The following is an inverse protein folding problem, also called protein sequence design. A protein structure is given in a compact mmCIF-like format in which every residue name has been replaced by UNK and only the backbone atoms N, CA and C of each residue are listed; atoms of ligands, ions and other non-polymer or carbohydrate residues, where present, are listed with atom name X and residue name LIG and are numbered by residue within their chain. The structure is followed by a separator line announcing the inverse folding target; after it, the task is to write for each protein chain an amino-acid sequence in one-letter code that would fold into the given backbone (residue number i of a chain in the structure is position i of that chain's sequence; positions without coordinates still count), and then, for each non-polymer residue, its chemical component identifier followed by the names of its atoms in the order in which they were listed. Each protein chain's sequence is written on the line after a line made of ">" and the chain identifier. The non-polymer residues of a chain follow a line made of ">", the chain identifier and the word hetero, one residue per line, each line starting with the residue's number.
data_IF_197845983500
#
_entry.id   IF_197845983500
#
_cell.length_a   1.000
_cell.length_b   1.000
_cell.length_c   1.000
_cell.angle_alpha   90.00
_cell.angle_beta   90.00
_cell.angle_gamma   90.00
#
_symmetry.space_group_name_H-M   'P 1'
#
loop_
_entity.id
_entity.type
_entity.pdbx_description
1 polymer ?
#
# COMPACT_ATOMS: atom_id res chain seq x y z
N UNK A 1 -1.42 48.11 5.91
CA UNK A 1 -1.07 46.14 6.79
C UNK A 1 -0.54 45.54 5.74
N UNK A 2 0.70 45.43 6.14
CA UNK A 2 1.60 45.11 4.75
C UNK A 2 1.29 43.60 5.12
N UNK A 3 0.68 42.84 3.62
CA UNK A 3 0.45 41.05 3.65
C UNK A 3 1.60 40.50 4.41
N UNK A 4 1.99 39.41 5.10
CA UNK A 4 2.74 38.75 4.83
C UNK A 4 2.92 37.94 3.43
N UNK A 5 4.66 37.73 2.96
CA UNK A 5 4.34 36.74 1.91
C UNK A 5 3.91 35.76 2.14
N UNK A 6 3.26 35.01 1.26
CA UNK A 6 2.69 33.75 0.78
C UNK A 6 3.92 32.68 1.58
N UNK A 7 5.17 32.22 1.33
CA UNK A 7 6.35 32.03 1.60
C UNK A 7 6.72 31.61 2.72
N UNK A 8 6.36 32.81 3.56
CA UNK A 8 6.84 33.50 4.41
C UNK A 8 5.13 32.25 5.36
N UNK A 9 4.33 32.47 5.19
CA UNK A 9 3.17 32.20 6.03
C UNK A 9 3.51 30.17 5.58
N UNK A 10 3.46 29.48 4.67
CA UNK A 10 4.02 28.47 4.45
C UNK A 10 4.91 27.95 4.95
N UNK A 11 5.98 28.38 5.38
CA UNK A 11 7.22 27.97 6.49
C UNK A 11 6.36 28.00 7.65
N UNK A 12 5.68 29.09 8.26
CA UNK A 12 5.38 28.83 9.68
C UNK A 12 4.40 27.89 9.87
N UNK A 13 3.62 27.77 8.51
CA UNK A 13 2.57 26.48 8.80
C UNK A 13 3.12 25.26 9.16
N UNK A 14 4.57 25.18 7.93
CA UNK A 14 5.32 24.27 8.02
C UNK A 14 5.85 23.44 9.44
N UNK A 15 5.73 24.31 10.37
CA UNK A 15 6.41 24.18 11.59
C UNK A 15 5.29 23.65 12.83
N UNK A 16 3.88 24.40 12.39
CA UNK A 16 2.98 23.20 12.93
C UNK A 16 3.09 21.69 12.73
N UNK A 17 2.15 20.84 14.26
CA UNK A 17 2.12 19.38 13.71
C UNK A 17 0.78 19.23 13.24
N UNK A 18 1.03 17.87 12.38
CA UNK A 18 -0.40 17.74 12.00
C UNK A 18 -1.86 17.76 12.66
N UNK A 19 -1.62 17.11 13.48
CA UNK A 19 -2.69 17.55 15.05
C UNK A 19 -3.39 19.07 14.57
N UNK A 20 -2.76 19.66 14.60
CA UNK A 20 -2.96 21.51 14.15
C UNK A 20 -4.22 22.15 13.15
N UNK A 21 -3.90 21.01 12.29
CA UNK A 21 -4.34 21.60 10.82
C UNK A 21 -6.02 21.22 10.96
N UNK A 22 -6.65 20.18 11.76
CA UNK A 22 -7.44 20.48 11.22
C UNK A 22 -8.08 21.94 12.07
N UNK A 23 -7.95 22.11 13.20
CA UNK A 23 -8.13 23.70 13.86
C UNK A 23 -7.86 24.34 12.88
N UNK A 24 -6.94 24.77 12.06
CA UNK A 24 -6.29 25.49 11.28
C UNK A 24 -7.86 25.87 10.17
N UNK A 25 -7.98 24.38 9.55
CA UNK A 25 -8.90 24.64 8.65
C UNK A 25 -10.42 25.34 8.73
N UNK A 26 -10.40 25.33 9.95
CA UNK A 26 -11.99 26.24 10.63
C UNK A 26 -11.58 27.42 10.29
N UNK A 27 -10.39 27.97 10.30
CA UNK A 27 -10.14 29.60 10.46
C UNK A 27 -9.75 29.86 9.00
N UNK A 28 -8.97 29.32 8.30
CA UNK A 28 -8.07 29.36 7.08
C UNK A 28 -8.41 29.00 5.74
N UNK A 29 -8.57 30.34 4.96
CA UNK A 29 -8.72 29.19 3.31
C UNK A 29 -8.59 27.79 3.23
N UNK A 30 -9.55 27.42 2.60
CA UNK A 30 -8.90 25.70 2.31
C UNK A 30 -7.35 25.97 1.31
N UNK A 31 -7.91 26.39 0.37
CA UNK A 31 -6.72 26.19 -0.50
C UNK A 31 -5.30 26.73 0.27
N UNK A 32 -5.27 27.43 0.94
CA UNK A 32 -3.89 27.69 1.54
C UNK A 32 -3.61 26.97 2.26
N UNK A 33 -4.41 26.75 2.84
CA UNK A 33 -3.79 25.63 4.10
C UNK A 33 -3.71 23.61 3.43
N UNK A 34 -4.35 23.57 2.46
CA UNK A 34 -3.74 22.56 1.43
C UNK A 34 -2.24 22.66 0.76
N UNK A 35 -2.24 23.74 0.65
CA UNK A 35 -1.29 24.30 0.11
C UNK A 35 0.29 24.14 1.11
N UNK A 36 -0.05 24.91 2.22
CA UNK A 36 0.49 24.64 3.56
C UNK A 36 1.28 22.85 3.96
N UNK A 37 -0.14 22.12 3.75
CA UNK A 37 0.31 21.10 4.11
C UNK A 37 0.43 19.91 3.12
N UNK A 38 0.81 20.49 1.99
CA UNK A 38 1.49 19.63 1.11
C UNK A 38 2.90 19.87 0.87
N UNK A 39 3.39 21.74 1.45
CA UNK A 39 4.23 22.30 1.16
C UNK A 39 5.34 21.34 2.36
N UNK A 40 4.29 21.56 3.32
CA UNK A 40 5.09 20.13 4.78
C UNK A 40 5.60 19.02 4.13
N UNK A 41 4.54 17.98 3.84
CA UNK A 41 4.59 17.01 3.39
C UNK A 41 5.80 17.26 2.04
N UNK A 42 6.22 17.68 1.38
CA UNK A 42 7.32 17.76 0.16
C UNK A 42 8.12 17.98 1.17
N UNK A 43 8.62 18.63 2.42
CA UNK A 43 9.84 18.99 3.28
C UNK A 43 10.39 17.44 3.65
N UNK A 44 9.15 17.05 4.28
CA UNK A 44 9.20 15.39 4.88
C UNK A 44 9.35 14.25 3.77
N UNK A 45 9.66 14.39 2.64
CA UNK A 45 9.26 13.73 1.57
C UNK A 45 10.09 12.31 1.65
N UNK A 46 11.11 12.06 2.47
CA UNK A 46 12.53 11.17 3.00
C UNK A 46 11.56 10.40 3.81
N UNK A 47 10.79 11.27 4.98
CA UNK A 47 10.33 10.39 6.10
C UNK A 47 9.15 9.47 5.61
N UNK A 48 8.04 8.58 6.04
CA UNK A 48 7.09 7.85 6.17
C UNK A 48 6.36 8.20 6.62
N UNK A 49 5.39 9.05 5.55
CA UNK A 49 3.56 9.49 5.66
C UNK A 49 2.77 8.86 6.40
N UNK A 50 2.56 7.52 5.75
CA UNK A 50 1.77 6.46 6.55
C UNK A 50 2.27 5.50 6.78
N UNK A 51 1.98 4.41 7.40
CA UNK A 51 2.33 2.91 7.13
C UNK A 51 0.77 2.17 7.05
N UNK A 52 0.79 1.21 6.05
CA UNK A 52 0.17 0.29 5.40
C UNK A 52 0.40 -0.84 6.22
N UNK A 53 -0.68 -1.37 7.11
CA UNK A 53 -0.28 -2.47 7.81
C UNK A 53 -1.04 -3.57 7.93
N UNK A 54 -0.96 -5.10 7.85
CA UNK A 54 -1.33 -6.42 8.16
C UNK A 54 -1.50 -6.45 9.93
N UNK A 55 -2.96 -6.56 9.90
CA UNK A 55 -3.15 -7.29 10.93
C UNK A 55 -3.13 -8.38 11.68
N UNK A 56 -2.67 -9.32 10.69
CA UNK A 56 -2.16 -11.03 10.72
C UNK A 56 -1.35 -11.08 9.76
N UNK A 57 -0.33 -11.32 10.56
CA UNK A 57 1.22 -11.89 9.81
C UNK A 57 0.95 -13.42 9.14
N UNK A 58 -0.11 -14.00 9.44
CA UNK A 58 -0.35 -15.34 9.04
C UNK A 58 -1.43 -15.22 7.89
N UNK A 59 -1.89 -14.06 7.44
CA UNK A 59 -2.63 -13.96 6.73
C UNK A 59 -1.72 -12.96 5.09
N UNK A 60 -1.29 -12.34 5.75
CA UNK A 60 -0.68 -11.14 4.76
C UNK A 60 0.83 -10.40 5.62
N UNK A 61 1.89 -10.70 5.27
CA UNK A 61 3.21 -10.59 6.03
C UNK A 61 4.45 -9.81 4.88
N UNK A 62 5.05 -9.30 5.39
CA UNK A 62 6.13 -8.73 5.04
C UNK A 62 7.50 -8.38 5.39
N UNK A 63 8.86 -8.29 5.05
CA UNK A 63 9.75 -8.36 5.63
C UNK A 63 9.75 -7.61 7.24
N UNK A 64 8.87 -6.88 7.54
CA UNK A 64 9.14 -6.14 8.62
C UNK A 64 8.11 -7.00 9.87
N UNK A 65 8.00 -7.60 10.56
CA UNK A 65 7.25 -8.23 11.21
C UNK A 65 7.81 -8.03 12.67
N UNK A 66 6.27 -7.69 13.50
CA UNK A 66 6.49 -7.07 14.72
C UNK A 66 5.96 -7.97 15.45
N UNK A 67 6.03 -8.06 17.21
CA UNK A 67 6.01 -8.84 18.17
C UNK A 67 4.44 -9.37 18.21
N UNK A 68 3.44 -7.41 17.67
CA UNK A 68 1.48 -8.26 17.73
C UNK A 68 1.17 -8.89 16.85
N UNK A 69 2.22 -9.68 15.58
CA UNK A 69 1.58 -10.44 14.63
C UNK A 69 1.27 -9.69 13.47
N UNK A 70 2.15 -8.44 13.46
CA UNK A 70 1.66 -7.71 12.30
C UNK A 70 2.63 -7.11 11.36
N UNK A 71 2.53 -6.98 9.99
CA UNK A 71 3.54 -6.56 9.57
C UNK A 71 2.95 -5.07 9.20
N UNK A 72 4.23 -4.63 8.72
CA UNK A 72 3.54 -3.17 7.84
C UNK A 72 5.02 -2.93 6.29
N UNK A 73 4.32 -1.84 5.72
CA UNK A 73 4.57 -1.28 4.46
C UNK A 73 4.44 0.74 4.79
N UNK A 74 5.75 1.22 4.50
CA UNK A 74 5.69 3.00 4.83
C UNK A 74 5.92 2.93 3.45
N UNK A 75 4.76 3.93 3.13
CA UNK A 75 4.39 4.96 2.17
C UNK A 75 4.71 6.30 2.34
N UNK A 76 5.44 6.80 1.21
CA UNK A 76 6.21 8.05 1.44
C UNK A 76 5.48 8.99 0.41
N UNK A 77 5.59 10.35 0.38
CA UNK A 77 5.02 11.18 -0.13
C UNK A 77 5.33 11.68 -1.73
N UNK A 78 4.28 11.48 -2.56
CA UNK A 78 4.98 11.72 -4.14
C UNK A 78 4.53 12.44 -4.59
N UNK A 79 2.82 12.80 -4.45
CA UNK A 79 2.41 13.89 -5.30
C UNK A 79 1.23 14.25 -5.07
N UNK A 80 0.31 15.83 -5.10
CA UNK A 80 -1.07 15.91 -5.01
C UNK A 80 -2.02 16.27 -5.93
N UNK A 81 -2.65 15.90 -5.84
CA UNK A 81 -4.20 16.07 -6.97
C UNK A 81 -4.71 16.89 -6.13
N UNK A 82 -4.64 18.69 -6.77
CA UNK A 82 -5.35 19.76 -6.17
C UNK A 82 -7.14 19.33 -6.78
N UNK A 83 -7.31 18.90 -8.00
CA UNK A 83 -8.93 19.03 -8.22
C UNK A 83 -9.56 17.73 -7.19
N UNK A 84 -9.37 17.13 -6.63
CA UNK A 84 -10.04 15.95 -6.09
C UNK A 84 -9.10 15.72 -4.61
N UNK A 85 -8.20 16.66 -4.14
CA UNK A 85 -7.71 16.78 -3.11
C UNK A 85 -7.13 15.52 -2.27
N UNK A 86 -6.80 14.60 -3.04
CA UNK A 86 -5.66 13.25 -3.07
C UNK A 86 -4.41 13.97 -2.71
N UNK A 87 -3.74 12.88 -2.00
CA UNK A 87 -2.38 12.87 -1.59
C UNK A 87 -2.15 11.59 -1.48
N UNK A 88 -1.24 11.61 -3.13
CA UNK A 88 -0.77 10.22 -3.60
C UNK A 88 1.08 9.93 -3.00
N UNK A 89 1.16 8.29 -2.64
CA UNK A 89 1.79 8.25 -1.92
C UNK A 89 2.34 6.55 -2.76
N UNK A 90 3.59 6.41 -2.51
CA UNK A 90 4.74 5.31 -3.14
C UNK A 90 5.73 4.36 -2.27
N UNK A 91 5.36 3.41 -2.08
CA UNK A 91 6.10 2.60 -1.32
C UNK A 91 7.87 2.47 -1.59
N UNK A 92 8.77 2.27 -1.06
CA UNK A 92 9.64 2.72 -1.11
C UNK A 92 10.10 1.19 -1.93
N UNK A 93 10.19 1.54 -2.97
CA UNK A 93 10.52 0.63 -4.62
C UNK A 93 12.12 0.46 -4.63
N UNK A 94 12.72 0.92 -4.35
CA UNK A 94 14.50 0.61 -4.51
C UNK A 94 15.01 -0.24 -2.97
N UNK A 95 14.00 -0.51 -2.13
CA UNK A 95 14.69 -1.52 -0.84
C UNK A 95 13.44 -2.51 -0.68
N UNK A 96 12.76 -2.79 -2.50
CA UNK A 96 11.74 -3.91 -2.52
C UNK A 96 10.97 -3.93 -1.46
N UNK A 97 10.83 -2.79 -0.75
CA UNK A 97 9.84 -3.36 0.66
C UNK A 97 8.02 -2.58 -0.03
N UNK A 98 7.69 -3.05 -1.25
CA UNK A 98 6.29 -3.05 -1.55
C UNK A 98 5.62 -4.14 -1.96
N UNK A 99 6.10 -5.02 -0.71
CA UNK A 99 4.64 -6.08 -1.33
C UNK A 99 4.75 -7.12 0.18
N UNK A 100 2.97 -7.28 0.11
CA UNK A 100 2.89 -8.51 1.39
C UNK A 100 2.95 -9.92 0.61
N UNK A 101 3.74 -10.21 1.41
CA UNK A 101 3.60 -12.01 1.03
C UNK A 101 2.27 -12.53 1.51
N UNK A 102 1.03 -13.16 0.89
CA UNK A 102 0.06 -13.68 1.11
C UNK A 102 0.16 -15.39 1.40
N UNK A 103 -0.50 -16.00 2.79
CA UNK A 103 -0.25 -17.14 3.12
C UNK A 103 -1.71 -17.74 2.95
N UNK A 104 -1.70 -19.09 2.88
CA UNK A 104 -3.22 -19.80 2.97
C UNK A 104 -3.67 -20.15 4.82
N UNK A 105 -3.68 -19.38 5.38
CA UNK A 105 -3.91 -19.40 6.62
C UNK A 105 -5.77 -19.15 6.95
N UNK A 106 -6.15 -20.50 7.47
CA UNK A 106 -7.73 -20.52 8.11
C UNK A 106 -8.02 -19.33 8.81
N UNK A 107 -7.88 -18.20 8.67
CA UNK A 107 -8.32 -17.15 10.07
C UNK A 107 -8.79 -15.90 8.95
N UNK A 108 -9.99 -15.81 9.53
CA UNK A 108 -10.54 -14.39 8.64
C UNK A 108 -11.17 -13.21 9.38
N UNK A 109 -10.08 -12.98 10.58
CA UNK A 109 -10.23 -11.53 11.59
C UNK A 109 -9.40 -10.30 10.99
N UNK A 110 -8.15 -11.14 10.62
CA UNK A 110 -7.12 -9.96 9.76
C UNK A 110 -7.72 -8.60 8.68
N UNK A 111 -7.35 -7.43 9.18
CA UNK A 111 -7.30 -6.31 8.63
C UNK A 111 -6.22 -5.93 7.74
N UNK A 112 -6.24 -5.33 6.29
CA UNK A 112 -5.43 -4.03 5.89
C UNK A 112 -6.13 -2.66 6.45
N UNK A 113 -4.74 -2.24 7.12
CA UNK A 113 -5.42 -0.62 7.85
C UNK A 113 -4.22 0.52 8.17
N UNK A 114 -4.71 2.01 7.75
CA UNK A 114 -3.23 2.62 7.65
C UNK A 114 -3.16 3.03 9.31
N UNK A 115 -1.92 3.02 9.32
CA UNK A 115 -1.25 4.66 10.73
C UNK A 115 -0.44 5.12 10.51
N UNK A 116 -0.27 5.70 11.59
CA UNK A 116 1.29 7.01 11.71
C UNK A 116 2.22 5.86 11.90
N UNK A 117 3.16 6.42 11.24
CA UNK A 117 4.40 6.12 11.43
C UNK A 117 4.82 4.95 12.62
N UNK A 118 4.81 6.11 13.64
CA UNK A 118 5.42 5.91 15.23
C UNK A 118 4.00 5.76 15.91
N UNK A 119 2.67 5.47 15.23
CA UNK A 119 1.92 4.92 16.32
C UNK A 119 1.77 3.52 16.44
N UNK A 120 2.09 3.44 18.19
CA UNK A 120 1.87 2.26 18.86
C UNK A 120 0.44 1.53 19.34
N UNK A 121 -0.27 2.78 19.48
CA UNK A 121 -1.80 2.82 20.11
C UNK A 121 -2.71 2.43 18.85
N UNK A 122 -4.02 1.71 18.95
CA UNK A 122 -4.72 0.91 18.39
C UNK A 122 -5.74 2.24 18.16
N UNK A 123 -5.75 3.28 18.41
CA UNK A 123 -6.99 4.44 18.97
C UNK A 123 -7.15 5.27 17.53
N UNK A 124 -5.74 5.42 16.77
CA UNK A 124 -6.05 6.13 15.09
C UNK A 124 -5.34 5.26 13.90
N UNK A 125 -6.53 4.52 13.72
CA UNK A 125 -6.35 3.77 12.43
C UNK A 125 -7.69 3.81 11.85
N UNK A 126 -7.22 3.74 10.26
CA UNK A 126 -8.10 3.67 9.16
C UNK A 126 -8.21 2.05 8.54
N UNK A 127 -9.19 1.75 8.90
CA UNK A 127 -9.85 0.20 7.98
C UNK A 127 -9.90 0.19 6.33
N UNK A 128 -9.07 -0.39 5.09
CA UNK A 128 -9.58 -0.06 4.24
C UNK A 128 -10.09 -1.60 3.61
N UNK A 129 -9.50 -2.77 4.22
CA UNK A 129 -10.25 -3.94 3.46
C UNK A 129 -9.94 -4.98 4.59
N UNK A 130 -10.24 -6.37 4.58
CA UNK A 130 -9.89 -7.26 5.45
C UNK A 130 -8.85 -8.05 4.38
N UNK A 131 -8.39 -8.55 5.24
CA UNK A 131 -7.20 -9.34 4.74
C UNK A 131 -7.67 -10.84 3.81
N UNK A 132 -9.20 -11.35 4.56
CA UNK A 132 -10.29 -12.29 3.78
C UNK A 132 -10.36 -11.62 2.37
N UNK A 133 -11.45 -10.43 2.13
CA UNK A 133 -11.38 -10.00 0.62
C UNK A 133 -10.04 -9.96 -0.53
N UNK A 134 -9.05 -9.73 0.27
CA UNK A 134 -7.39 -9.72 -0.43
C UNK A 134 -7.22 -11.08 -1.20
N UNK A 135 -7.57 -11.97 -0.42
CA UNK A 135 -7.25 -13.58 -0.24
C UNK A 135 -8.22 -14.15 -1.48
N UNK A 136 -9.25 -13.82 -0.94
CA UNK A 136 -10.47 -14.00 -1.91
C UNK A 136 -10.13 -13.65 -3.60
N UNK A 137 -9.13 -12.62 -3.60
CA UNK A 137 -9.15 -12.47 -5.17
C UNK A 137 -8.14 -12.88 -5.89
N UNK A 138 -7.34 -13.31 -5.07
CA UNK A 138 -6.36 -14.59 -5.35
C UNK A 138 -7.47 -15.99 -6.40
N UNK A 139 -6.77 -16.22 -7.30
CA UNK A 139 -7.37 -17.03 -7.85
C UNK A 139 -7.61 -18.11 -7.31
N UNK A 140 -8.53 -19.16 -7.10
CA UNK A 140 -8.36 -20.15 -6.26
C UNK A 140 -7.79 -21.21 -6.48
N UNK A 141 -7.00 -22.29 -5.54
CA UNK A 141 -6.14 -23.10 -5.82
C UNK A 141 -7.23 -24.23 -5.76
N UNK A 142 -7.24 -24.60 -7.28
CA UNK A 142 -8.12 -25.28 -7.50
C UNK A 142 -7.77 -27.15 -6.78
N UNK A 143 -8.57 -27.22 -5.89
CA UNK A 143 -8.33 -28.44 -5.34
C UNK A 143 -8.44 -29.67 -6.59
N UNK A 144 -7.39 -30.59 -7.06
CA UNK A 144 -7.89 -31.46 -8.34
C UNK A 144 -8.74 -32.75 -7.99
N UNK A 145 -9.89 -32.51 -8.56
CA UNK A 145 -10.62 -34.32 -8.66
C UNK A 145 -9.67 -34.90 -8.66
N UNK A 146 -9.35 -35.57 -7.11
CA UNK A 146 -8.74 -37.09 -7.76
C UNK A 146 -7.54 -37.33 -8.37
N UNK A 147 -6.73 -36.56 -8.81
CA UNK A 147 -5.58 -37.23 -9.50
C UNK A 147 -4.22 -36.23 -9.76
N UNK A 148 -3.75 -35.69 -8.92
CA UNK A 148 -2.14 -35.64 -8.18
C UNK A 148 -1.77 -34.20 -9.55
N UNK A 149 -2.24 -33.59 -10.26
CA UNK A 149 -1.74 -32.38 -11.26
C UNK A 149 -2.68 -31.51 -11.09
N UNK A 150 -2.04 -30.42 -9.89
CA UNK A 150 -2.71 -29.10 -10.13
C UNK A 150 -2.52 -28.19 -11.37
N UNK A 151 -3.57 -28.27 -12.27
CA UNK A 151 -3.57 -27.71 -13.33
C UNK A 151 -3.56 -25.85 -13.20
N UNK A 152 -2.12 -25.65 -12.94
CA UNK A 152 -1.48 -24.43 -12.92
C UNK A 152 -1.18 -24.14 -14.42
N UNK A 153 -2.90 -23.67 -15.06
CA UNK A 153 -2.97 -22.94 -16.13
C UNK A 153 -2.69 -21.17 -16.30
N UNK A 154 -1.56 -21.04 -16.41
CA UNK A 154 -1.16 -19.68 -16.97
C UNK A 154 -1.76 -18.48 -16.09
N UNK A 155 -1.46 -18.73 -14.96
CA UNK A 155 -2.54 -17.32 -13.82
C UNK A 155 -1.11 -16.41 -13.86
N UNK A 156 -2.24 -15.25 -14.54
CA UNK A 156 -1.40 -14.11 -15.21
C UNK A 156 -1.32 -13.24 -14.07
N UNK A 157 -0.98 -12.40 -13.49
CA UNK A 157 -0.77 -11.26 -12.61
C UNK A 157 -2.22 -10.37 -12.46
N UNK A 158 -2.74 -10.00 -11.41
CA UNK A 158 -4.05 -9.51 -11.56
C UNK A 158 -3.97 -7.67 -11.03
N UNK A 159 -4.58 -7.36 -11.77
CA UNK A 159 -4.41 -5.58 -11.28
C UNK A 159 -5.63 -5.31 -10.16
N UNK A 160 -5.65 -5.07 -8.78
CA UNK A 160 -6.91 -5.10 -8.05
C UNK A 160 -6.22 -3.12 -7.78
N UNK A 161 -7.48 -2.89 -7.70
CA UNK A 161 -7.82 -1.56 -6.50
C UNK A 161 -8.91 -1.80 -5.84
N UNK A 162 -8.16 -0.96 -4.83
CA UNK A 162 -9.17 -1.29 -3.31
C UNK A 162 -9.51 0.11 -3.02
N UNK A 163 -10.88 0.45 -3.26
CA UNK A 163 -11.91 1.82 -3.10
C UNK A 163 -12.08 1.75 -1.45
N UNK A 164 -12.15 3.12 -0.99
CA UNK A 164 -12.87 3.45 0.13
C UNK A 164 -13.03 4.55 0.43
N UNK A 165 -14.15 4.91 1.82
CA UNK A 165 -14.40 6.71 1.50
C UNK A 165 -12.99 7.00 2.00
N UNK A 166 -12.55 8.02 1.20
CA UNK A 166 -10.97 9.01 1.49
C UNK A 166 -9.80 8.01 0.58
N UNK A 167 -10.45 7.00 0.42
CA UNK A 167 -8.75 6.43 0.02
C UNK A 167 -8.71 5.05 -1.29
N UNK A 168 -7.70 5.37 -1.75
CA UNK A 168 -8.04 4.44 -3.00
C UNK A 168 -6.30 3.29 -3.25
N UNK A 169 -6.05 2.59 -3.49
CA UNK A 169 -5.05 2.02 -3.16
C UNK A 169 -4.82 1.11 -4.58
N UNK A 170 -4.04 0.92 -5.04
CA UNK A 170 -3.92 0.44 -6.67
C UNK A 170 -2.65 -0.59 -6.00
N UNK A 171 -2.77 -1.90 -6.19
CA UNK A 171 -2.06 -2.83 -6.31
C UNK A 171 -2.32 -4.09 -7.11
N UNK A 172 -1.23 -5.16 -7.36
CA UNK A 172 -1.20 -6.38 -7.81
C UNK A 172 -0.75 -7.98 -7.17
N UNK A 173 -1.95 -8.75 -7.87
CA UNK A 173 -1.81 -10.09 -7.29
C UNK A 173 -0.63 -10.68 -7.71
N UNK A 174 0.24 -11.26 -7.71
CA UNK A 174 1.28 -12.44 -8.04
C UNK A 174 0.71 -13.83 -7.65
N UNK A 175 0.45 -14.39 -8.16
CA UNK A 175 0.22 -16.26 -7.53
C UNK A 175 2.01 -16.45 -7.55
N UNK A 176 1.93 -17.42 -6.55
CA UNK A 176 3.64 -18.05 -6.96
C UNK A 176 3.58 -19.40 -6.80
N UNK A 177 2.98 -19.89 -8.08
CA UNK A 177 2.51 -21.37 -9.34
C UNK A 177 3.73 -20.87 -10.01
N UNK A 178 3.99 -19.80 -10.67
CA UNK A 178 4.75 -19.86 -11.57
C UNK A 178 5.66 -20.01 -11.65
N UNK A 179 6.43 -21.26 -12.05
CA UNK A 179 7.57 -22.07 -12.32
C UNK A 179 8.29 -21.60 -13.43
N UNK A 180 8.72 -20.20 -13.58
CA UNK A 180 9.82 -19.45 -14.21
C UNK A 180 10.68 -18.66 -13.10
N UNK A 181 12.13 -19.42 -12.58
CA UNK A 181 12.86 -18.26 -12.27
C UNK A 181 12.87 -16.53 -12.68
N UNK A 182 12.87 -16.12 -11.87
CA UNK A 182 12.70 -14.58 -12.40
C UNK A 182 11.87 -13.77 -13.52
N UNK A 183 10.81 -14.36 -13.21
CA UNK A 183 9.96 -13.78 -14.78
C UNK A 183 9.41 -12.08 -13.36
N UNK A 184 10.39 -11.09 -14.06
CA UNK A 184 9.92 -9.86 -14.56
C UNK A 184 8.95 -9.59 -15.26
N UNK A 185 7.54 -9.45 -14.36
CA UNK A 185 6.63 -9.30 -15.10
C UNK A 185 6.12 -8.01 -15.62
N UNK A 186 6.42 -7.60 -17.19
CA UNK A 186 6.20 -6.19 -17.36
C UNK A 186 4.74 -5.87 -17.23
N UNK A 187 4.81 -4.42 -17.08
CA UNK A 187 3.80 -3.88 -17.07
C UNK A 187 2.34 -4.10 -18.37
N UNK A 188 3.33 -4.26 -19.31
CA UNK A 188 2.66 -4.35 -20.61
C UNK A 188 2.01 -5.77 -20.76
N UNK A 189 2.16 -6.75 -19.73
CA UNK A 189 2.10 -8.15 -20.03
C UNK A 189 0.63 -8.06 -19.51
N UNK A 190 -0.17 -7.49 -18.87
CA UNK A 190 -1.04 -7.52 -18.36
C UNK A 190 -2.37 -6.92 -18.87
N UNK A 191 -2.96 -7.61 -20.21
CA UNK A 191 -4.23 -7.49 -20.56
C UNK A 191 -5.55 -8.40 -19.84
N UNK A 192 -5.13 -8.34 -17.92
CA UNK A 192 -5.61 -9.00 -17.55
C UNK A 192 -6.89 -8.20 -16.94
N UNK A 193 -7.77 -8.85 -15.72
CA UNK A 193 -9.24 -7.96 -15.99
C UNK A 193 -8.89 -7.72 -14.18
N UNK A 194 -9.16 -6.12 -15.03
CA UNK A 194 -8.77 -5.35 -13.54
C UNK A 194 -10.46 -5.72 -12.58
N UNK A 195 -9.62 -5.79 -11.43
CA UNK A 195 -10.91 -6.04 -10.06
C UNK A 195 -10.69 -5.05 -8.78
N UNK A 196 -12.02 -4.46 -8.45
CA UNK A 196 -12.08 -3.25 -7.95
C UNK A 196 -12.86 -4.07 -6.26
N UNK A 197 -12.22 -3.80 -5.59
CA UNK A 197 -12.60 -4.54 -3.93
C UNK A 197 -13.32 -2.87 -3.08
N UNK A 198 -14.62 -3.37 -2.62
CA UNK A 198 -15.05 -2.29 -1.78
C UNK A 198 -15.93 -1.39 -2.56
N UNK A 199 -16.66 -1.26 -2.43
CA UNK A 199 -18.25 0.12 -2.10
C UNK A 199 -19.74 -0.40 -1.19
N UNK A 200 -19.11 0.80 -0.38
CA UNK A 200 -20.09 0.64 1.42
C UNK A 200 -20.65 2.09 1.13
N UNK A 201 -22.33 1.72 0.82
CA UNK A 201 -23.00 2.86 0.95
C UNK A 201 -23.64 3.47 -0.25
N UNK A 202 -24.78 3.44 -0.53
CA UNK A 202 -25.70 3.75 -1.75
C UNK A 202 -25.29 5.40 -2.32
N UNK A 203 -25.53 5.37 -3.70
CA UNK A 203 -26.15 6.40 -4.18
C UNK A 203 -25.14 7.48 -4.58
N UNK A 204 -23.75 7.18 -4.88
CA UNK A 204 -22.96 8.19 -5.92
C UNK A 204 -22.33 7.58 -7.21
N UNK A 205 -22.85 7.10 -8.02
CA UNK A 205 -22.30 6.61 -9.03
C UNK A 205 -21.51 7.92 -9.86
N UNK A 206 -20.86 8.55 -8.98
CA UNK A 206 -20.01 9.36 -9.33
C UNK A 206 -18.65 9.60 -9.68
N UNK A 207 -18.51 9.19 -11.15
CA UNK A 207 -17.27 9.02 -11.85
C UNK A 207 -16.58 7.90 -11.22
N UNK A 208 -15.69 6.91 -12.68
CA UNK A 208 -14.70 6.33 -12.53
C UNK A 208 -13.92 7.89 -12.14
N UNK A 209 -13.55 8.19 -11.59
CA UNK A 209 -13.02 9.74 -10.99
C UNK A 209 -11.67 9.57 -11.79
N UNK A 210 -11.33 10.00 -12.95
CA UNK A 210 -10.20 10.41 -13.71
C UNK A 210 -9.32 10.92 -12.84
N UNK A 211 -8.94 10.55 -11.38
CA UNK A 211 -7.42 10.76 -10.48
C UNK A 211 -6.37 10.70 -11.37
N UNK A 212 -5.71 11.87 -11.60
CA UNK A 212 -4.56 11.54 -12.34
C UNK A 212 -3.60 10.70 -11.28
N UNK A 213 -3.29 9.38 -11.22
CA UNK A 213 -2.74 8.79 -11.27
C UNK A 213 -1.13 9.10 -11.56
N UNK A 214 -0.26 9.07 -10.29
CA UNK A 214 1.34 9.25 -10.66
C UNK A 214 1.92 8.19 -11.50
N UNK A 215 2.61 8.48 -12.35
CA UNK A 215 3.36 6.80 -12.96
C UNK A 215 4.50 6.35 -12.21
N UNK A 216 4.75 4.46 -12.17
CA UNK A 216 5.65 4.81 -11.26
C UNK A 216 7.23 4.88 -11.77
N UNK A 217 8.22 4.76 -10.82
CA UNK A 217 9.38 4.77 -11.49
C UNK A 217 9.49 3.86 -12.80
N UNK A 218 10.49 4.52 -13.35
CA UNK A 218 10.73 3.77 -14.85
C UNK A 218 11.59 2.79 -14.50
N UNK A 219 12.08 2.26 -13.23
CA UNK A 219 13.27 1.07 -12.55
C UNK A 219 12.16 0.15 -12.23
N UNK A 220 10.42 0.76 -11.79
CA UNK A 220 9.34 -0.38 -11.17
C UNK A 220 9.38 -1.36 -12.41
N UNK A 221 9.43 -2.90 -11.84
CA UNK A 221 9.33 -4.39 -11.78
C UNK A 221 8.20 -5.06 -11.21
N UNK A 222 7.23 -5.55 -11.72
CA UNK A 222 6.40 -6.32 -10.92
C UNK A 222 6.98 -7.22 -10.73
N UNK A 223 8.12 -7.75 -9.67
CA UNK A 223 9.04 -8.66 -9.39
C UNK A 223 8.74 -9.80 -8.08
N UNK A 224 8.52 -10.66 -8.11
CA UNK A 224 8.70 -11.51 -6.48
C UNK A 224 9.87 -11.65 -6.54
N UNK A 225 9.54 -11.36 -4.77
CA UNK A 225 11.41 -11.39 -4.36
C UNK A 225 12.14 -12.69 -4.43
N UNK A 226 13.43 -12.67 -4.58
CA UNK A 226 14.06 -13.87 -4.59
C UNK A 226 13.99 -14.88 -4.04
N UNK A 227 12.93 -16.20 -4.09
CA UNK A 227 13.66 -16.97 -2.63
C UNK A 227 15.29 -17.41 -2.81
N UNK A 228 15.64 -17.03 -1.71
CA UNK A 228 16.92 -17.20 -1.12
C UNK A 228 17.91 -17.98 -2.09
N UNK A 229 18.39 -17.87 -2.98
CA UNK A 229 19.76 -18.31 -3.29
C UNK A 229 20.54 -18.30 -1.64
N UNK A 230 20.60 -19.47 -1.23
CA UNK A 230 22.12 -19.64 -0.35
C UNK A 230 23.13 -20.38 -1.08
N UNK A 231 23.13 -19.54 -1.90
CA UNK A 231 25.25 -19.54 -2.50
C UNK A 231 26.09 -19.19 -1.49
N UNK A 232 26.76 -20.26 -1.37
CA UNK A 232 28.23 -19.98 -1.00
C UNK A 232 29.07 -19.19 -1.37
N UNK A 233 29.25 -17.61 -0.73
CA UNK A 233 30.07 -16.81 -1.01
C UNK A 233 30.14 -15.76 -1.45
N UNK A 234 28.68 -15.21 -0.53
CA UNK A 234 28.72 -13.43 -0.57
C UNK A 234 28.00 -12.70 0.11
N UNK A 235 29.16 -11.97 0.61
CA UNK A 235 28.95 -11.17 2.01
C UNK A 235 27.80 -11.00 3.03
N UNK A 236 27.70 -11.73 4.06
CA UNK A 236 26.98 -11.61 5.22
C UNK A 236 26.71 -10.04 5.36
N UNK A 237 26.06 -8.83 4.85
CA UNK A 237 25.52 -7.90 5.75
C UNK A 237 23.97 -7.67 5.16
N UNK A 238 23.03 -8.44 4.45
CA UNK A 238 21.64 -7.67 3.93
C UNK A 238 20.75 -9.01 4.06
N UNK A 239 21.10 -9.78 4.54
CA UNK A 239 20.03 -11.04 4.76
C UNK A 239 19.22 -11.48 6.38
N UNK A 240 18.98 -10.14 6.76
CA UNK A 240 18.02 -10.26 8.65
C UNK A 240 16.97 -9.72 8.11
N UNK A 241 15.64 -10.61 7.11
CA UNK A 241 14.45 -10.25 7.74
C UNK A 241 13.70 -11.73 6.29
N UNK A 242 13.87 -12.86 6.90
CA UNK A 242 13.12 -14.23 5.90
C UNK A 242 13.11 -14.82 7.35
N UNK A 243 12.13 -14.36 8.28
CA UNK A 243 11.94 -15.23 9.64
C UNK A 243 10.34 -16.23 9.11
N UNK A 244 9.92 -16.40 7.77
CA UNK A 244 8.92 -17.16 7.43
C UNK A 244 9.86 -17.81 6.48
N UNK A 245 9.56 -19.31 6.45
CA UNK A 245 9.79 -20.66 5.49
C UNK A 245 9.58 -19.78 4.41
N UNK A 246 10.07 -19.82 3.10
CA UNK A 246 9.59 -19.64 2.20
C UNK A 246 9.82 -21.12 0.96
N UNK A 247 9.44 -22.47 1.80
CA UNK A 247 8.53 -23.51 1.47
C UNK A 247 7.75 -22.92 0.28
N UNK A 248 8.01 -23.27 -1.26
CA UNK A 248 7.49 -23.58 -2.31
C UNK A 248 5.88 -23.47 -2.08
N UNK A 249 4.66 -23.02 -1.00
CA UNK A 249 3.55 -23.17 -1.17
C UNK A 249 2.59 -22.82 -2.22
N UNK A 250 2.10 -23.98 -2.75
CA UNK A 250 1.48 -23.46 -4.20
C UNK A 250 0.14 -22.80 -3.66
N UNK A 251 0.23 -22.69 -2.64
CA UNK A 251 -1.15 -22.00 -2.09
C UNK A 251 -1.17 -20.68 -1.46
N UNK A 252 -0.06 -20.08 -1.97
CA UNK A 252 0.57 -18.65 -1.56
C UNK A 252 0.88 -17.70 -2.43
N UNK A 253 1.05 -16.47 -2.25
CA UNK A 253 0.70 -15.95 -3.46
C UNK A 253 1.51 -14.24 -3.01
N UNK A 254 1.58 -12.78 -4.17
CA UNK A 254 2.13 -11.54 -3.40
C UNK A 254 1.34 -10.61 -3.63
N UNK A 255 0.58 -9.58 -2.58
CA UNK A 255 0.03 -8.62 -2.80
C UNK A 255 0.85 -7.18 -2.62
N UNK A 256 1.54 -7.09 -4.44
CA UNK A 256 2.17 -6.14 -4.39
C UNK A 256 1.35 -4.65 -4.42
N UNK A 257 1.70 -3.48 -3.64
CA UNK A 257 1.35 -2.07 -3.15
C UNK A 257 2.11 -1.30 -4.39
N UNK A 258 1.34 -0.52 -5.19
CA UNK A 258 1.80 0.44 -6.44
C UNK A 258 1.62 1.71 -6.05
N UNK A 259 0.79 1.92 -5.69
CA UNK A 259 0.27 4.02 -5.47
C UNK A 259 -0.83 3.82 -4.09
N UNK A 260 -0.80 4.41 -3.45
CA UNK A 260 -2.16 5.10 -2.45
C UNK A 260 -2.44 6.28 -2.54
N UNK A 261 -3.25 6.47 -2.45
CA UNK A 261 -4.24 7.87 -2.20
C UNK A 261 -5.18 8.02 -1.13
N UNK A 262 -4.67 9.24 -0.33
CA UNK A 262 -5.14 9.43 0.80
C UNK A 262 -5.98 10.83 0.82
N UNK A 263 -7.05 10.99 0.88
CA UNK A 263 -7.94 12.40 1.11
C UNK A 263 -7.39 13.77 1.97
N UNK A 264 -7.59 14.30 2.01
CA UNK A 264 -6.52 15.77 3.22
C UNK A 264 -8.11 15.03 4.53
N UNK A 265 -8.49 15.30 4.79
CA UNK A 265 -10.17 15.00 5.58
C UNK A 265 -9.92 13.98 6.58
N UNK A 266 -9.29 12.57 5.79
CA UNK A 266 -9.03 11.20 6.16
C UNK A 266 -7.49 11.11 6.69
N UNK A 267 -6.43 11.81 5.69
CA UNK A 267 -5.12 11.87 5.94
C UNK A 267 -4.90 12.54 7.39
N UNK A 268 -5.57 13.62 7.95
CA UNK A 268 -5.67 14.53 9.10
C UNK A 268 -6.71 13.95 10.39
N UNK A 269 -7.39 12.90 10.25
CA UNK A 269 -7.93 12.09 11.08
C UNK A 269 -6.97 10.86 11.95
N UNK A 270 -6.01 10.76 10.96
CA UNK A 270 -4.96 9.56 11.02
C UNK A 270 -4.09 10.24 12.19
N UNK A 271 -4.16 11.17 12.43
CA UNK A 271 -3.02 12.56 13.90
C UNK A 271 -4.03 13.07 14.64
N UNK A 272 -5.20 12.90 14.44
CA UNK A 272 -6.20 13.77 15.18
C UNK A 272 -6.27 12.28 16.68
#
# INVERSE_FOLDING_TARGET
>A
MDRLPFEVLLQIFGYLPFTSFETLYAVFPRVLLDEALIYKLRRHKAEPMVNLISTNLHELSTNTANSRNESSLSLYFDSYDPTHRFIWTLPDFDRSQHYFKVKDAYVSHGKLVLRRPHDTTLFSQKSLVSLWDIRKSFPPTRAGSFSGASEYSRIKSQELTIHQSGCILDSCLIPSGTSSNAKKVSLVDNMGEEKVIGMSGSGENMNRVLLKRPTLPPTYMRQVPEVGKHGKGSSARSATSFLVPTYPDPTCGYFLVERFAIDIPTFLRLYC
#
